data_IF_359167082379
#
_entry.id   IF_359167082379
#
_cell.length_a   1.000
_cell.length_b   1.000
_cell.length_c   1.000
_cell.angle_alpha   90.00
_cell.angle_beta   90.00
_cell.angle_gamma   90.00
#
_symmetry.space_group_name_H-M   'P 1'
#
loop_
_entity.id
_entity.type
_entity.pdbx_description
1 polymer ?
#
# COMPACT_ATOMS: atom_id res chain seq x y z
N UNK A 1 -13.74 0.92 -4.08
CA UNK A 1 -12.78 2.09 -3.73
C UNK A 1 -12.47 2.71 -4.71
N UNK A 2 -13.41 4.60 -4.16
CA UNK A 2 -12.83 5.39 -4.74
C UNK A 2 -11.75 5.48 -4.53
N UNK A 3 -11.09 5.76 -5.34
CA UNK A 3 -9.45 6.53 -5.09
C UNK A 3 -9.39 8.01 -5.77
N UNK A 4 -9.56 8.62 -4.65
CA UNK A 4 -9.55 10.20 -4.51
C UNK A 4 -8.10 10.88 -4.00
N UNK A 5 -6.87 11.09 -5.07
CA UNK A 5 -5.87 12.31 -4.38
C UNK A 5 -4.59 11.71 -3.85
N UNK A 6 -4.51 10.12 -4.05
CA UNK A 6 -3.47 9.12 -3.37
C UNK A 6 -2.66 8.59 -4.88
N UNK A 7 -1.71 9.46 -5.33
CA UNK A 7 -0.63 8.57 -6.21
C UNK A 7 -0.82 6.92 -6.07
N UNK A 8 -0.70 6.72 -4.89
CA UNK A 8 -0.25 4.94 -4.73
C UNK A 8 -1.74 4.20 -5.03
N UNK A 9 -2.47 4.73 -5.57
CA UNK A 9 -3.81 3.31 -5.92
C UNK A 9 -3.92 4.29 -7.56
N UNK A 10 -4.21 3.40 -8.11
CA UNK A 10 -4.88 2.95 -9.70
C UNK A 10 -6.09 2.60 -9.76
N UNK A 11 -7.26 3.77 -9.31
CA UNK A 11 -8.47 3.27 -9.93
C UNK A 11 -9.22 2.46 -10.80
N UNK A 12 -8.45 3.00 -11.76
CA UNK A 12 -8.81 1.49 -13.49
C UNK A 12 -8.45 0.36 -13.24
N UNK A 13 -7.28 0.00 -12.63
CA UNK A 13 -6.49 -1.01 -12.42
C UNK A 13 -7.13 -2.13 -11.10
N UNK A 14 -7.36 -1.01 -10.33
CA UNK A 14 -7.74 -1.78 -8.67
C UNK A 14 -6.59 -2.68 -7.97
N UNK A 15 -5.47 -1.77 -8.32
CA UNK A 15 -4.13 -1.51 -8.23
C UNK A 15 -3.87 -0.34 -7.35
N UNK A 16 -2.30 -1.06 -6.75
CA UNK A 16 -1.12 -0.19 -5.88
C UNK A 16 -0.46 -0.22 -6.64
N UNK A 17 0.28 0.88 -7.45
CA UNK A 17 1.34 1.31 -8.10
C UNK A 17 2.31 2.31 -7.11
N UNK A 18 3.60 1.49 -6.80
CA UNK A 18 4.81 2.12 -6.39
C UNK A 18 6.20 2.18 -6.94
N UNK A 19 5.92 3.87 -7.47
CA UNK A 19 7.59 4.37 -7.98
C UNK A 19 8.09 4.78 -6.96
N UNK A 20 9.28 5.28 -7.72
CA UNK A 20 10.25 5.96 -6.60
C UNK A 20 11.79 5.58 -7.01
N UNK A 21 12.23 6.61 -6.10
CA UNK A 21 14.40 6.54 -6.77
C UNK A 21 15.12 5.44 -7.06
N UNK A 22 15.69 5.10 -8.23
CA UNK A 22 16.07 3.80 -8.74
C UNK A 22 15.88 2.57 -8.39
N UNK A 23 14.18 2.93 -9.04
CA UNK A 23 13.64 1.42 -8.09
C UNK A 23 14.13 0.14 -8.99
N UNK A 24 14.42 0.01 -10.34
CA UNK A 24 14.81 -1.20 -10.62
C UNK A 24 16.09 -1.98 -9.99
N UNK A 25 16.91 -0.78 -9.38
CA UNK A 25 18.68 -0.99 -8.74
C UNK A 25 17.62 -1.75 -7.32
N UNK A 26 16.78 -1.22 -6.96
CA UNK A 26 16.24 -1.48 -5.72
C UNK A 26 16.21 -2.90 -5.29
N UNK A 27 16.13 -3.53 -3.98
CA UNK A 27 15.93 -4.89 -3.59
C UNK A 27 14.82 -5.03 -3.41
N UNK A 28 13.79 -4.21 -3.50
CA UNK A 28 12.38 -3.94 -3.15
C UNK A 28 11.48 -5.35 -4.73
N UNK A 29 12.30 -4.23 -5.54
CA UNK A 29 11.95 -4.66 -7.10
C UNK A 29 12.22 -5.86 -7.58
N UNK A 30 13.50 -6.30 -7.28
CA UNK A 30 14.32 -7.55 -7.21
C UNK A 30 13.39 -8.55 -6.56
N UNK A 31 13.43 -8.60 -5.24
CA UNK A 31 12.42 -9.52 -4.54
C UNK A 31 11.49 -9.74 -5.06
N UNK A 32 10.48 -8.63 -5.71
CA UNK A 32 9.01 -9.02 -6.29
C UNK A 32 8.96 -9.63 -7.24
N UNK A 33 10.39 -8.88 -8.31
CA UNK A 33 10.21 -10.14 -9.86
C UNK A 33 10.55 -11.52 -9.43
N UNK A 34 11.10 -11.62 -7.88
CA UNK A 34 11.31 -13.25 -8.26
C UNK A 34 10.65 -14.12 -7.01
N UNK A 35 9.99 -13.41 -6.49
CA UNK A 35 8.77 -14.01 -5.55
C UNK A 35 7.33 -13.57 -5.65
N UNK A 36 6.74 -12.74 -6.17
CA UNK A 36 5.78 -11.74 -6.74
C UNK A 36 4.96 -11.92 -5.63
N UNK A 37 5.37 -11.86 -3.95
CA UNK A 37 4.43 -11.85 -2.57
C UNK A 37 5.27 -10.58 -2.68
N UNK A 38 3.80 -9.72 -2.13
CA UNK A 38 4.24 -8.20 -1.15
C UNK A 38 3.29 -8.29 -0.06
N UNK A 39 3.86 -7.23 0.80
CA UNK A 39 3.25 -6.79 2.15
C UNK A 39 3.49 -5.47 2.17
N UNK A 40 2.25 -4.25 1.42
CA UNK A 40 2.39 -3.08 2.37
C UNK A 40 2.16 -2.90 2.92
N UNK A 41 2.08 -1.57 3.64
CA UNK A 41 1.88 -0.99 5.04
C UNK A 41 1.69 0.57 4.87
N UNK A 42 0.95 0.73 5.71
CA UNK A 42 0.41 2.23 5.36
C UNK A 42 0.21 2.62 7.17
N UNK A 43 1.21 3.65 7.81
CA UNK A 43 0.85 3.48 9.24
C UNK A 43 0.84 5.14 9.38
N UNK A 44 0.50 5.62 10.50
CA UNK A 44 0.61 7.28 10.93
C UNK A 44 0.16 7.06 12.14
N UNK A 45 0.61 8.33 13.16
CA UNK A 45 0.17 8.60 14.69
C UNK A 45 -0.62 10.29 14.36
N UNK A 46 -2.16 9.65 14.21
CA UNK A 46 -2.71 11.45 13.91
C UNK A 46 -3.02 12.21 15.43
N UNK A 47 -2.46 11.63 16.33
CA UNK A 47 -1.96 12.43 17.46
C UNK A 47 -0.92 11.48 18.93
N UNK A 48 -0.58 12.35 19.67
CA UNK A 48 0.01 12.07 21.00
C UNK A 48 -0.42 11.99 22.09
N UNK A 49 -1.89 13.26 22.20
CA UNK A 49 -2.65 13.35 23.43
C UNK A 49 -3.80 13.64 22.65
N UNK A 50 -5.03 12.69 23.27
CA UNK A 50 -5.21 11.63 23.13
C UNK A 50 -3.97 10.57 22.20
N UNK A 51 -3.67 9.55 22.97
CA UNK A 51 -2.71 8.80 21.95
C UNK A 51 -3.73 8.36 20.91
N UNK A 52 -3.11 8.07 19.65
CA UNK A 52 -4.15 7.59 18.51
C UNK A 52 -3.30 7.16 17.37
N UNK A 53 -3.46 5.67 16.95
CA UNK A 53 -2.67 5.29 15.92
C UNK A 53 -3.45 4.67 14.89
N UNK A 54 -3.62 4.65 13.53
CA UNK A 54 -3.66 3.75 12.63
C UNK A 54 -3.19 3.23 11.83
N UNK A 55 -3.77 2.08 10.84
CA UNK A 55 -2.75 1.61 10.22
C UNK A 55 -3.58 0.41 9.21
N UNK A 56 -3.07 0.46 7.82
CA UNK A 56 -3.18 -0.55 6.87
C UNK A 56 -2.25 -1.33 6.24
N UNK A 57 -2.51 -2.61 6.32
CA UNK A 57 -1.73 -3.54 5.92
C UNK A 57 -2.72 -4.05 4.55
N UNK A 58 -1.71 -4.58 3.35
CA UNK A 58 -2.19 -5.06 2.29
C UNK A 58 -1.13 -6.20 1.93
N UNK A 59 -2.09 -7.52 1.81
CA UNK A 59 -1.39 -8.68 1.51
C UNK A 59 -1.65 -8.74 0.20
N UNK A 60 -0.86 -9.41 -1.00
CA UNK A 60 -1.35 -9.79 -2.11
C UNK A 60 0.06 -10.09 -2.80
N UNK A 61 -0.37 -10.07 -4.46
CA UNK A 61 0.84 -10.47 -5.21
C UNK A 61 1.29 -8.91 -5.87
N UNK A 62 2.53 -9.12 -6.61
CA UNK A 62 3.25 -8.18 -6.88
C UNK A 62 4.07 -8.09 -8.23
N UNK A 63 4.06 -7.30 -9.44
CA UNK A 63 4.64 -7.37 -10.46
C UNK A 63 5.45 -6.11 -10.27
N UNK A 64 6.66 -6.73 -11.05
CA UNK A 64 8.08 -5.86 -11.16
C UNK A 64 8.09 -5.27 -13.05
N UNK A 65 7.49 -3.94 -13.09
CA UNK A 65 7.06 -3.52 -14.46
C UNK A 65 8.14 -2.75 -14.94
N UNK A 66 9.11 -2.95 -16.08
CA UNK A 66 10.23 -1.77 -16.46
C UNK A 66 8.93 -0.94 -16.98
N UNK A 67 9.97 0.27 -16.97
CA UNK A 67 9.78 1.71 -17.49
C UNK A 67 8.07 1.88 -18.78
N UNK A 68 8.76 0.90 -19.41
CA UNK A 68 7.54 0.78 -21.21
C UNK A 68 6.41 0.36 -20.64
N UNK A 69 6.18 -0.74 -19.51
CA UNK A 69 5.37 -1.50 -19.32
C UNK A 69 4.43 -1.21 -18.28
N UNK A 70 5.26 0.13 -17.53
CA UNK A 70 4.41 0.79 -16.40
C UNK A 70 3.46 1.73 -17.04
N UNK A 71 2.28 2.09 -16.19
CA UNK A 71 1.36 3.00 -16.75
C UNK A 71 1.93 4.79 -16.16
N UNK A 72 2.49 5.14 -17.06
CA UNK A 72 2.56 6.79 -16.79
C UNK A 72 1.88 7.23 -16.13
N UNK A 73 2.73 7.96 -14.65
CA UNK A 73 2.22 8.63 -13.92
C UNK A 73 3.86 9.58 -13.27
N UNK A 74 3.46 10.55 -12.71
CA UNK A 74 4.12 12.20 -12.87
C UNK A 74 5.40 11.55 -12.54
N UNK A 75 6.26 10.58 -11.86
CA UNK A 75 7.09 10.32 -11.72
C UNK A 75 8.23 9.22 -13.02
N UNK A 76 7.40 8.57 -13.75
CA UNK A 76 7.43 7.42 -14.66
C UNK A 76 8.44 6.14 -14.54
N UNK A 77 8.95 5.80 -14.98
CA UNK A 77 10.06 4.64 -14.84
C UNK A 77 9.18 2.94 -14.19
N UNK A 78 10.27 2.43 -14.10
CA UNK A 78 10.42 1.08 -13.14
C UNK A 78 9.29 1.20 -11.63
N UNK A 79 8.43 0.44 -11.81
CA UNK A 79 7.02 0.30 -11.05
C UNK A 79 6.82 -0.86 -10.47
N UNK A 80 6.29 -1.16 -9.33
CA UNK A 80 5.99 -2.74 -8.64
C UNK A 80 4.10 -2.18 -8.36
N UNK A 81 3.52 -3.02 -9.09
CA UNK A 81 2.07 -3.03 -9.09
C UNK A 81 1.68 -3.81 -8.05
N UNK A 82 1.07 -3.45 -7.30
CA UNK A 82 0.22 -4.82 -6.22
C UNK A 82 -1.33 -5.07 -6.41
N UNK A 83 -1.55 -6.39 -5.96
CA UNK A 83 -2.78 -6.78 -6.60
C UNK A 83 -3.28 -7.14 -4.91
N UNK A 84 -4.02 -6.41 -4.86
CA UNK A 84 -4.29 -6.84 -3.38
C UNK A 84 -5.51 -7.92 -3.43
N UNK A 85 -4.97 -8.52 -2.37
CA UNK A 85 -5.66 -10.18 -1.95
C UNK A 85 -6.34 -9.77 -0.53
N UNK A 86 -5.76 -9.38 0.36
CA UNK A 86 -6.08 -9.35 1.55
C UNK A 86 -5.93 -7.87 2.45
N UNK A 87 -6.53 -7.31 3.44
CA UNK A 87 -6.81 -5.60 3.80
C UNK A 87 -7.06 -6.38 5.12
N UNK A 88 -6.27 -5.81 5.60
CA UNK A 88 -5.74 -5.80 7.61
C UNK A 88 -5.44 -4.28 7.80
N UNK A 89 -6.50 -3.90 8.65
CA UNK A 89 -6.77 -2.56 9.48
C UNK A 89 -6.93 -1.80 10.80
N UNK A 90 -6.44 -1.35 11.64
CA UNK A 90 -6.98 -0.89 12.75
C UNK A 90 -6.63 0.90 12.83
N UNK A 91 -7.81 1.40 13.88
CA UNK A 91 -7.87 2.60 13.76
C UNK A 91 -8.32 3.27 13.44
N UNK A 92 -8.92 2.90 12.21
CA UNK A 92 -9.54 3.79 10.77
C UNK A 92 -11.06 4.62 11.29
N UNK A 93 -11.17 5.51 11.16
CA UNK A 93 -12.49 6.49 11.65
C UNK A 93 -12.26 7.40 13.17
N UNK A 94 -12.99 8.25 13.02
CA UNK A 94 -13.02 8.81 14.66
C UNK A 94 -13.38 7.87 15.60
N UNK A 95 -12.77 7.42 16.16
CA UNK A 95 -13.08 6.08 17.36
C UNK A 95 -12.14 7.13 18.87
N UNK A 96 -12.40 7.57 19.69
CA UNK A 96 -12.53 7.93 20.98
C UNK A 96 -11.90 6.56 22.01
N UNK A 97 -11.54 5.31 21.17
CA UNK A 97 -11.37 3.97 21.80
C UNK A 97 -9.47 4.15 22.41
N UNK A 98 -9.90 3.39 23.64
CA UNK A 98 -8.49 3.20 24.05
C UNK A 98 -7.62 3.06 23.06
N UNK A 99 -5.75 2.85 22.94
CA UNK A 99 -5.16 2.34 21.74
C UNK A 99 -5.08 0.32 22.15
N UNK A 100 -5.08 0.45 23.63
CA UNK A 100 -5.18 -1.11 23.62
C UNK A 100 -6.30 -1.96 23.90
N UNK A 101 -7.54 -1.19 22.81
CA UNK A 101 -9.30 -1.48 22.76
C UNK A 101 -9.38 -2.00 21.36
N UNK A 102 -7.65 -1.41 20.69
CA UNK A 102 -8.51 -0.83 18.65
C UNK A 102 -8.10 -2.19 18.91
N UNK A 103 -9.56 -2.83 17.28
CA UNK A 103 -9.29 -4.36 17.21
C UNK A 103 -9.11 -4.47 15.52
N UNK A 104 -8.32 -5.15 15.34
CA UNK A 104 -8.24 -5.20 13.96
C UNK A 104 -9.43 -5.64 12.89
N UNK A 105 -9.60 -5.14 11.89
CA UNK A 105 -10.58 -5.71 10.80
C UNK A 105 -9.87 -6.59 9.78
N UNK A 106 -9.79 -7.85 9.45
CA UNK A 106 -9.93 -8.33 7.97
C UNK A 106 -10.75 -8.62 7.24
N UNK A 107 -10.24 -8.89 5.99
CA UNK A 107 -11.29 -9.07 5.00
C UNK A 107 -10.47 -9.02 3.72
N UNK A 108 -11.06 -10.43 3.21
CA UNK A 108 -10.28 -10.65 1.61
C UNK A 108 -10.87 -9.72 1.01
N UNK A 109 -10.35 -9.71 -0.64
CA UNK A 109 -10.88 -8.80 -1.93
C UNK A 109 -11.11 -9.56 -3.11
#
# INVERSE_FOLDING_TARGET
>A
MTCSSLEVCNAATTTIDIQGYNMAASHKFRNVADSGKVAFVVDDVPSVDPWRVRCVEIRGRAEALDADAAQANDLGGPTIRIHPERIISFGLGATDQDVHQLVSNARDV
#
